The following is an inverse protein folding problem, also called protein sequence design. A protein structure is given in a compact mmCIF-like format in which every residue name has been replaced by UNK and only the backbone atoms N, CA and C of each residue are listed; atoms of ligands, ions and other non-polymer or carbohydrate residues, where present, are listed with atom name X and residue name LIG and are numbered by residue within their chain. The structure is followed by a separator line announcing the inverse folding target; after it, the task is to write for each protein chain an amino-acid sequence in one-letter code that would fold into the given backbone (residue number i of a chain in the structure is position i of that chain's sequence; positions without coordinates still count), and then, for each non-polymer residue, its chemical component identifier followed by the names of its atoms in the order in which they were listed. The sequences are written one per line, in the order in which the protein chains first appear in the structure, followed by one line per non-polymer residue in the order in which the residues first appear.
data_IF_462814987036
#
_entry.id   IF_462814987036
#
_cell.length_a   1.000
_cell.length_b   1.000
_cell.length_c   1.000
_cell.angle_alpha   90.00
_cell.angle_beta   90.00
_cell.angle_gamma   90.00
#
_symmetry.space_group_name_H-M   'P 1'
#
loop_
_entity.id
_entity.type
_entity.pdbx_description
1 polymer ?
#
# COMPACT_ATOMS: atom_id res chain seq x y z
N UNK A 1 -45.65 -41.69 4.07
CA UNK A 1 -44.45 -41.67 2.64
C UNK A 1 -44.40 -40.50 3.36
N UNK A 2 -42.89 -39.94 4.27
CA UNK A 2 -42.66 -38.82 4.85
C UNK A 2 -41.72 -37.83 3.61
N UNK A 3 -42.38 -36.76 3.43
CA UNK A 3 -42.03 -35.85 2.43
C UNK A 3 -41.14 -34.71 3.42
N UNK A 4 -39.67 -35.32 2.53
CA UNK A 4 -38.42 -34.51 2.94
C UNK A 4 -38.27 -33.11 2.39
N UNK A 5 -38.37 -31.80 3.27
CA UNK A 5 -38.22 -30.93 3.04
C UNK A 5 -36.66 -30.96 2.57
N UNK A 6 -36.42 -30.31 1.52
CA UNK A 6 -35.36 -30.23 1.07
C UNK A 6 -35.45 -28.49 0.92
N UNK A 7 -34.17 -27.77 1.84
CA UNK A 7 -34.02 -26.20 2.20
C UNK A 7 -32.64 -25.65 1.41
N UNK A 8 -32.78 -25.30 0.31
CA UNK A 8 -31.54 -24.69 -0.14
C UNK A 8 -31.11 -22.81 0.67
N UNK A 9 -29.70 -23.15 1.13
CA UNK A 9 -29.18 -22.13 1.94
C UNK A 9 -28.54 -21.62 0.95
N UNK A 10 -28.65 -20.21 0.31
CA UNK A 10 -27.82 -19.43 -0.56
C UNK A 10 -26.49 -19.20 0.49
N UNK A 11 -25.29 -19.23 -0.49
CA UNK A 11 -24.00 -18.92 -0.03
C UNK A 11 -23.91 -17.46 0.36
N UNK A 12 -23.17 -17.33 1.51
CA UNK A 12 -22.44 -16.14 2.03
C UNK A 12 -22.09 -15.48 0.70
N UNK A 13 -22.48 -13.78 0.70
CA UNK A 13 -21.93 -12.61 -0.09
C UNK A 13 -20.04 -12.82 -0.17
N UNK A 14 -19.28 -12.70 -1.20
CA UNK A 14 -17.77 -12.89 -0.76
C UNK A 14 -17.54 -11.44 -0.68
N UNK A 15 -16.81 -11.38 0.91
CA UNK A 15 -16.49 -10.05 1.56
C UNK A 15 -15.28 -9.89 0.57
N UNK A 16 -15.68 -8.04 0.32
CA UNK A 16 -14.57 -7.69 -0.81
C UNK A 16 -13.41 -7.72 0.17
N UNK A 17 -12.47 -8.35 -0.76
CA UNK A 17 -10.76 -8.10 -0.10
C UNK A 17 -9.93 -7.06 -0.22
N UNK A 18 -9.46 -6.54 1.10
CA UNK A 18 -9.44 -5.01 1.22
C UNK A 18 -7.41 -5.70 0.88
N UNK A 19 -6.51 -5.08 0.16
CA UNK A 19 -5.63 -4.86 -0.62
C UNK A 19 -4.25 -3.96 0.21
N UNK A 20 -4.13 -4.38 1.42
CA UNK A 20 -2.51 -3.08 2.16
C UNK A 20 -2.10 -3.31 1.60
N UNK A 21 -1.76 -1.60 1.23
CA UNK A 21 -0.86 -1.07 0.11
C UNK A 21 0.59 -0.35 1.14
N UNK A 22 1.63 -0.05 0.54
CA UNK A 22 2.79 0.66 0.77
C UNK A 22 3.53 1.14 -0.16
N UNK A 23 3.85 2.62 -0.06
CA UNK A 23 4.75 3.57 -1.47
C UNK A 23 6.02 2.80 -0.84
N UNK A 24 7.15 3.09 -1.58
CA UNK A 24 8.44 3.17 -1.32
C UNK A 24 9.05 4.06 -2.32
N UNK A 25 9.68 5.42 -1.84
CA UNK A 25 10.24 6.56 -2.29
C UNK A 25 12.00 6.75 -2.49
N UNK A 26 12.57 7.17 -3.39
CA UNK A 26 14.06 7.26 -3.47
C UNK A 26 14.07 8.75 -4.26
N UNK A 27 15.17 9.42 -3.39
CA UNK A 27 15.67 10.60 -4.22
C UNK A 27 17.16 10.74 -3.92
N UNK A 28 17.76 10.96 -5.02
CA UNK A 28 19.34 10.22 -5.52
C UNK A 28 20.05 12.07 -5.13
N UNK A 29 19.44 13.12 -4.66
CA UNK A 29 20.06 14.14 -4.35
C UNK A 29 20.19 15.01 -3.33
N UNK A 30 20.85 15.13 -2.09
CA UNK A 30 21.19 15.83 -1.08
C UNK A 30 21.14 17.32 -1.23
N UNK A 31 19.80 18.11 -1.65
CA UNK A 31 19.49 19.82 -1.88
C UNK A 31 18.43 19.72 -1.15
N UNK A 32 18.04 21.12 -0.47
CA UNK A 32 16.35 21.84 -0.27
C UNK A 32 15.35 21.05 -1.21
N UNK A 33 15.57 21.07 -2.27
CA UNK A 33 14.57 20.69 -3.10
C UNK A 33 14.47 19.52 -3.36
N UNK A 34 14.78 18.46 -2.31
CA UNK A 34 14.37 16.74 -1.74
C UNK A 34 13.46 16.69 -1.04
N UNK A 35 12.66 17.82 0.03
CA UNK A 35 11.92 17.65 0.73
C UNK A 35 10.91 17.64 0.48
N UNK A 36 10.45 18.60 -0.96
CA UNK A 36 10.29 19.30 -1.90
C UNK A 36 9.01 17.91 -2.46
N UNK A 37 10.36 17.40 -3.44
CA UNK A 37 10.02 16.06 -4.35
C UNK A 37 9.37 15.01 -3.50
N UNK A 38 10.17 14.68 -1.85
CA UNK A 38 9.60 13.58 -1.19
C UNK A 38 8.40 13.84 -0.84
N UNK A 39 7.75 14.91 -0.35
CA UNK A 39 6.39 15.32 0.04
C UNK A 39 6.00 15.27 -0.99
N UNK A 40 5.57 15.41 -2.32
CA UNK A 40 5.60 15.37 -3.54
C UNK A 40 5.02 13.88 -4.52
N UNK A 41 5.96 13.10 -3.78
CA UNK A 41 6.05 11.91 -3.95
C UNK A 41 4.85 11.41 -3.06
N UNK A 42 5.13 11.90 -1.53
CA UNK A 42 4.50 10.93 -0.54
C UNK A 42 3.05 11.43 -0.82
N UNK A 43 2.65 12.36 -1.20
CA UNK A 43 1.02 12.96 -1.49
C UNK A 43 0.50 12.65 -2.66
N UNK A 44 1.46 11.99 -3.78
CA UNK A 44 1.08 11.55 -4.84
C UNK A 44 0.58 10.08 -4.89
N UNK A 45 1.31 9.13 -3.77
CA UNK A 45 0.86 8.24 -3.52
C UNK A 45 -0.37 7.48 -2.54
N UNK A 46 -0.37 8.68 -1.28
CA UNK A 46 -1.77 9.05 -1.21
C UNK A 46 -2.55 8.86 -1.64
N UNK A 47 -3.17 9.76 -2.59
CA UNK A 47 -4.03 10.40 -3.22
C UNK A 47 -4.32 8.69 -4.17
N UNK A 48 -3.89 8.10 -5.03
CA UNK A 48 -3.10 6.60 -5.81
C UNK A 48 -3.61 5.69 -5.16
N UNK A 49 -3.66 5.15 -3.93
CA UNK A 49 -4.34 4.67 -2.61
C UNK A 49 -5.55 4.34 -2.47
N UNK A 50 -5.67 6.17 -2.28
CA UNK A 50 -6.77 6.75 -1.87
C UNK A 50 -7.58 6.48 -2.47
N UNK A 51 -7.56 6.09 -4.09
CA UNK A 51 -8.77 6.61 -5.43
C UNK A 51 -9.01 5.02 -5.37
N UNK A 52 -8.43 3.95 -5.11
CA UNK A 52 -8.43 2.51 -5.43
C UNK A 52 -9.42 2.23 -4.17
N UNK A 53 -10.81 1.71 -5.19
CA UNK A 53 -11.61 1.03 -4.35
C UNK A 53 -10.91 -0.69 -4.17
N UNK A 54 -11.23 -1.32 -2.70
CA UNK A 54 -10.16 -2.04 -2.26
C UNK A 54 -9.25 -2.22 -1.76
N UNK A 55 -8.26 -1.20 -1.77
CA UNK A 55 -7.46 -0.40 -1.25
C UNK A 55 -7.00 -0.16 0.03
N UNK A 56 -6.09 -0.88 0.88
CA UNK A 56 -6.07 0.65 2.60
C UNK A 56 -4.23 0.66 2.43
N UNK A 57 -4.14 2.00 2.61
CA UNK A 57 -3.11 3.08 2.63
C UNK A 57 -2.23 1.92 3.99
N UNK A 58 -1.21 1.64 3.98
CA UNK A 58 -0.21 1.29 4.55
C UNK A 58 1.21 2.11 5.02
N UNK A 59 1.34 2.98 4.43
CA UNK A 59 2.32 3.81 4.91
C UNK A 59 3.22 4.09 3.39
N UNK A 60 4.27 5.24 3.39
CA UNK A 60 5.32 5.19 2.81
C UNK A 60 6.91 5.58 3.16
N UNK A 61 7.36 4.12 2.92
CA UNK A 61 8.81 4.32 3.17
C UNK A 61 9.64 4.92 2.24
N UNK A 62 10.66 5.88 3.10
CA UNK A 62 12.10 6.24 2.00
C UNK A 62 12.97 6.68 2.58
N UNK A 63 14.31 6.27 1.27
CA UNK A 63 15.51 6.24 1.76
C UNK A 63 16.22 7.57 0.91
N UNK A 64 16.53 8.39 2.40
CA UNK A 64 17.19 9.60 2.07
C UNK A 64 18.68 9.09 1.96
N UNK A 65 19.05 9.40 0.20
CA UNK A 65 20.28 9.01 -0.35
C UNK A 65 21.67 8.99 0.73
N UNK A 66 21.82 8.67 1.09
CA UNK A 66 23.04 8.43 2.01
C UNK A 66 23.96 7.19 1.35
N UNK A 67 24.36 7.71 -0.31
CA UNK A 67 25.48 7.07 -0.87
C UNK A 67 24.43 5.70 -1.35
N UNK A 68 24.98 5.28 -2.80
CA UNK A 68 24.24 4.18 -3.22
C UNK A 68 25.69 2.89 -3.64
N UNK A 69 26.36 3.27 -2.24
CA UNK A 69 27.70 2.38 -1.86
C UNK A 69 27.63 1.45 -1.29
N UNK A 70 26.70 1.97 -0.08
CA UNK A 70 27.06 0.73 1.27
C UNK A 70 25.60 -0.31 1.79
N UNK A 71 25.89 -1.17 1.95
CA UNK A 71 24.95 -2.41 1.91
C UNK A 71 24.12 -1.87 2.96
N UNK A 72 23.81 -0.65 3.76
CA UNK A 72 23.28 -1.05 5.43
C UNK A 72 22.30 -0.33 5.10
N UNK A 73 20.65 -1.30 5.11
CA UNK A 73 19.33 -0.64 4.81
C UNK A 73 18.78 -1.19 5.87
N UNK A 74 18.56 -0.45 7.29
CA UNK A 74 17.98 -0.12 8.60
C UNK A 74 16.13 0.01 8.25
N UNK A 75 15.68 0.27 6.84
CA UNK A 75 14.79 0.40 6.87
C UNK A 75 13.35 -1.10 6.09
N UNK A 76 14.66 -1.60 5.60
CA UNK A 76 14.00 -2.71 4.67
C UNK A 76 14.77 -4.19 5.29
N UNK A 77 13.70 -4.40 6.48
CA UNK A 77 13.77 -5.86 7.06
C UNK A 77 12.28 -6.28 6.73
#
# INVERSE_FOLDING_TARGET
MDQKRITKIDALPKLQKITRVAAYARVSTCKDAMLHSLAAQVSYYNKMISEHEGWEFAGVYADEALTGTKDTREEFQ
#
